data_IF_750034178625
#
_entry.id   IF_750034178625
#
_cell.length_a   1.000
_cell.length_b   1.000
_cell.length_c   1.000
_cell.angle_alpha   90.00
_cell.angle_beta   90.00
_cell.angle_gamma   90.00
#
_symmetry.space_group_name_H-M   'P 1'
#
loop_
_entity.id
_entity.type
_entity.pdbx_description
1 polymer ?
#
# COMPACT_ATOMS: atom_id res chain seq x y z
N UNK A 1 -3.40 13.18 28.63
CA UNK A 1 -2.63 14.08 28.88
C UNK A 1 -2.53 15.22 27.32
N UNK A 2 -1.97 14.12 25.91
CA UNK A 2 -1.69 14.22 24.92
C UNK A 2 -2.92 14.83 23.93
N UNK A 3 -3.81 14.62 23.92
CA UNK A 3 -4.97 15.02 22.97
C UNK A 3 -5.98 16.53 23.43
N UNK A 4 -5.31 17.02 23.94
CA UNK A 4 -5.36 18.14 24.44
C UNK A 4 -4.35 18.98 23.45
N UNK A 5 -3.47 19.17 23.40
CA UNK A 5 -2.77 19.94 22.87
C UNK A 5 -2.97 20.11 21.24
N UNK A 6 -3.52 19.16 20.56
CA UNK A 6 -3.66 18.82 18.88
C UNK A 6 -5.17 19.51 18.70
N UNK A 7 -4.75 20.33 17.95
CA UNK A 7 -6.72 21.01 17.73
C UNK A 7 -6.74 19.97 16.66
N UNK A 8 -8.06 19.56 16.50
CA UNK A 8 -8.67 18.73 15.62
C UNK A 8 -8.48 19.22 14.05
N UNK A 9 -7.31 18.37 13.25
CA UNK A 9 -7.31 18.81 12.09
C UNK A 9 -5.29 19.65 12.38
N UNK A 10 -4.89 19.64 13.29
CA UNK A 10 -3.46 19.71 13.07
C UNK A 10 -2.43 18.81 12.28
N UNK A 11 -2.59 17.91 11.83
CA UNK A 11 -2.28 16.80 11.19
C UNK A 11 -2.21 17.32 9.46
N UNK A 12 -3.18 17.91 9.38
CA UNK A 12 -3.19 18.77 7.98
C UNK A 12 -2.22 20.31 7.76
N UNK A 13 -1.33 20.52 8.40
CA UNK A 13 -0.55 21.47 8.06
C UNK A 13 0.81 20.95 8.26
N UNK A 14 1.30 19.75 8.71
CA UNK A 14 2.57 18.89 8.55
C UNK A 14 2.46 18.18 6.96
N UNK A 15 0.84 17.66 6.99
CA UNK A 15 0.53 16.91 5.63
C UNK A 15 0.82 17.69 4.50
N UNK A 16 0.42 19.09 4.68
CA UNK A 16 0.39 19.57 2.92
C UNK A 16 1.60 19.97 3.01
N UNK A 17 2.38 20.42 3.98
CA UNK A 17 3.56 21.07 4.02
C UNK A 17 4.40 19.90 2.75
N UNK A 18 4.90 18.58 3.22
CA UNK A 18 5.18 17.36 3.12
C UNK A 18 4.85 17.18 2.06
N UNK A 19 3.20 17.03 1.13
CA UNK A 19 2.65 17.36 0.23
C UNK A 19 3.27 18.39 -1.09
N UNK A 20 3.80 19.69 -0.34
CA UNK A 20 4.19 20.68 -1.24
C UNK A 20 5.30 20.43 -1.48
N UNK A 21 6.37 20.11 -0.85
CA UNK A 21 7.85 19.62 -0.82
C UNK A 21 8.08 18.31 -2.13
N UNK A 22 7.29 17.34 -1.52
CA UNK A 22 6.97 16.29 -2.90
C UNK A 22 6.86 17.03 -4.22
N UNK A 23 5.69 17.65 -4.19
CA UNK A 23 5.35 18.10 -5.45
C UNK A 23 6.34 19.32 -6.18
N UNK A 24 6.82 19.99 -5.28
CA UNK A 24 8.25 20.69 -5.74
C UNK A 24 8.95 19.30 -6.25
N UNK A 25 9.53 18.68 -5.66
CA UNK A 25 10.85 17.71 -6.07
C UNK A 25 10.29 17.33 -7.49
N UNK A 26 8.68 16.72 -7.62
CA UNK A 26 8.62 15.88 -8.41
C UNK A 26 8.61 17.21 -10.03
N UNK A 27 8.34 18.01 -10.11
CA UNK A 27 8.11 19.31 -11.50
C UNK A 27 9.69 19.72 -11.43
N UNK A 28 10.15 19.69 -10.52
CA UNK A 28 11.86 19.75 -10.62
C UNK A 28 12.59 19.00 -11.21
N UNK A 29 12.32 17.89 -10.88
CA UNK A 29 12.95 16.16 -11.34
C UNK A 29 12.36 16.14 -12.43
N UNK A 30 11.37 15.97 -13.12
CA UNK A 30 10.17 14.94 -13.45
C UNK A 30 10.78 14.09 -14.52
N UNK A 31 11.74 14.44 -15.47
CA UNK A 31 12.66 13.30 -16.10
C UNK A 31 13.47 12.26 -15.48
N UNK A 32 14.28 13.01 -14.48
CA UNK A 32 14.94 11.60 -13.66
C UNK A 32 13.63 10.62 -13.30
N UNK A 33 12.64 11.16 -12.71
CA UNK A 33 11.84 10.42 -11.82
C UNK A 33 11.19 9.58 -13.01
N UNK A 34 10.79 9.98 -14.26
CA UNK A 34 9.93 9.26 -15.15
C UNK A 34 11.35 8.25 -15.46
N UNK A 35 12.40 8.50 -16.22
CA UNK A 35 13.44 7.50 -15.96
C UNK A 35 13.36 6.27 -15.33
N UNK A 36 13.67 6.77 -13.89
CA UNK A 36 13.90 5.59 -12.71
C UNK A 36 12.67 4.80 -12.49
N UNK A 37 11.34 5.58 -13.10
CA UNK A 37 10.44 4.95 -12.91
C UNK A 37 10.19 3.65 -14.69
N UNK A 38 10.48 4.15 -15.54
CA UNK A 38 10.58 2.97 -16.85
C UNK A 38 11.94 1.57 -16.27
N UNK A 39 13.05 2.52 -15.60
CA UNK A 39 14.09 1.65 -15.53
C UNK A 39 13.35 0.68 -14.07
N UNK A 40 12.24 0.62 -13.28
CA UNK A 40 11.79 0.20 -12.09
C UNK A 40 10.80 -1.16 -13.06
N UNK A 41 10.48 -0.76 -13.53
CA UNK A 41 9.38 -1.46 -14.78
C UNK A 41 9.32 -2.54 -15.33
N UNK A 42 10.97 -2.37 -16.01
CA UNK A 42 11.49 -2.99 -16.88
C UNK A 42 12.56 -3.91 -15.91
N UNK A 43 12.73 -4.50 -14.58
CA UNK A 43 12.88 -4.81 -13.77
C UNK A 43 12.05 -6.45 -12.81
N UNK A 44 12.66 -7.25 -13.10
CA UNK A 44 12.21 -8.69 -12.57
C UNK A 44 11.48 -8.18 -10.94
N UNK A 45 12.25 -7.13 -10.37
CA UNK A 45 11.96 -6.77 -9.05
C UNK A 45 10.22 -5.75 -9.06
N UNK A 46 10.14 -5.47 -10.01
CA UNK A 46 8.58 -4.90 -10.50
C UNK A 46 7.59 -5.70 -10.70
N UNK A 47 7.58 -7.36 -11.12
CA UNK A 47 6.50 -8.52 -10.91
C UNK A 47 6.32 -8.54 -9.76
N UNK A 48 7.22 -8.97 -8.91
CA UNK A 48 7.11 -8.96 -7.38
C UNK A 48 6.60 -8.16 -6.55
N UNK A 49 7.09 -6.85 -7.03
CA UNK A 49 6.63 -5.92 -6.12
C UNK A 49 4.48 -5.22 -6.37
N UNK A 50 4.72 -5.33 -7.79
CA UNK A 50 3.36 -5.67 -8.06
C UNK A 50 2.24 -6.81 -8.23
N UNK A 51 2.69 -7.88 -7.78
CA UNK A 51 2.08 -9.67 -7.09
C UNK A 51 2.02 -8.25 -5.67
N UNK A 52 2.34 -8.37 -5.17
CA UNK A 52 2.21 -7.64 -3.67
C UNK A 52 0.90 -6.35 -3.22
N UNK A 53 1.06 -5.66 -4.73
CA UNK A 53 0.04 -4.75 -4.70
C UNK A 53 -1.28 -5.15 -4.94
N UNK A 54 -1.20 -6.25 -5.69
CA UNK A 54 -2.17 -6.47 -6.09
C UNK A 54 -3.21 -7.81 -4.86
N UNK A 55 -2.27 -7.73 -4.18
CA UNK A 55 -2.27 -8.84 -2.80
C UNK A 55 -2.56 -7.74 -1.68
N UNK A 56 -2.19 -6.88 -1.80
CA UNK A 56 -3.01 -5.30 -0.85
C UNK A 56 -3.92 -5.07 -1.00
N UNK A 57 -3.61 -4.76 -2.63
CA UNK A 57 -5.25 -3.71 -2.66
C UNK A 57 -6.39 -4.20 -3.25
N UNK A 58 -6.05 -5.22 -4.13
CA UNK A 58 -7.05 -5.77 -4.68
C UNK A 58 -7.81 -6.70 -3.61
N UNK A 59 -7.06 -7.92 -3.54
CA UNK A 59 -7.44 -9.53 -2.69
C UNK A 59 -7.88 -8.95 -1.23
N UNK A 60 -7.27 -8.45 -0.53
CA UNK A 60 -7.29 -7.60 0.75
C UNK A 60 -8.45 -7.37 0.56
N UNK A 61 -8.97 -6.24 -0.17
CA UNK A 61 -10.60 -5.97 -0.14
C UNK A 61 -11.45 -6.42 -0.58
N UNK A 62 -11.07 -7.71 -1.26
CA UNK A 62 -12.20 -8.37 -2.16
C UNK A 62 -12.89 -9.14 -0.53
N UNK A 63 -11.94 -9.38 0.09
CA UNK A 63 -11.68 -10.40 1.48
C UNK A 63 -12.25 -9.60 2.66
N UNK A 64 -12.11 -8.45 2.03
CA UNK A 64 -12.46 -7.40 3.53
C UNK A 64 -14.06 -7.31 2.92
N UNK A 65 -14.90 -7.67 1.74
CA UNK A 65 -15.62 -7.56 1.64
C UNK A 65 -16.95 -8.83 2.57
N UNK A 66 -17.33 -7.63 3.53
CA UNK A 66 -19.13 -8.69 4.33
C UNK A 66 -19.61 -9.60 3.52
N UNK A 67 -20.28 -8.93 2.47
CA UNK A 67 -21.00 -9.47 1.34
C UNK A 67 -20.64 -10.90 0.90
N UNK A 68 -19.57 -10.95 0.20
CA UNK A 68 -18.57 -11.87 -0.19
C UNK A 68 -18.48 -13.13 0.57
N UNK A 69 -17.96 -13.13 1.91
CA UNK A 69 -18.24 -14.40 3.24
C UNK A 69 -19.85 -14.59 3.57
N UNK A 70 -20.96 -13.90 3.25
CA UNK A 70 -21.91 -13.84 3.73
C UNK A 70 -22.96 -14.94 2.77
N UNK A 71 -22.72 -14.55 1.64
CA UNK A 71 -23.02 -15.74 0.45
C UNK A 71 -22.19 -16.07 0.26
N UNK A 72 -21.15 -16.58 0.62
CA UNK A 72 -20.66 -17.55 0.26
C UNK A 72 -20.41 -18.54 1.48
N UNK A 73 -20.43 -18.23 2.67
CA UNK A 73 -20.31 -19.50 4.06
C UNK A 73 -22.00 -18.76 4.69
N UNK A 74 -23.01 -17.93 4.14
CA UNK A 74 -24.52 -18.11 4.59
C UNK A 74 -24.06 -17.75 6.27
N UNK A 75 -25.35 -19.28 6.90
CA UNK A 75 -25.44 -19.41 8.43
C UNK A 75 -23.67 -19.39 8.96
N UNK A 76 -22.45 -20.06 8.14
CA UNK A 76 -21.44 -20.40 9.17
C UNK A 76 -20.41 -19.24 8.85
N UNK A 77 -20.85 -18.33 8.49
CA UNK A 77 -20.02 -16.58 8.39
C UNK A 77 -19.31 -16.72 10.04
N UNK A 78 -18.23 -16.44 9.67
CA UNK A 78 -17.51 -16.26 10.98
C UNK A 78 -16.11 -14.48 10.68
N UNK A 79 -16.67 -14.11 11.33
CA UNK A 79 -15.93 -12.53 11.28
C UNK A 79 -14.39 -12.54 11.45
N UNK A 80 -14.06 -13.39 12.41
CA UNK A 80 -12.63 -13.56 12.87
C UNK A 80 -11.83 -14.24 11.55
N UNK A 81 -12.57 -15.44 11.09
CA UNK A 81 -12.11 -15.70 9.83
C UNK A 81 -11.57 -14.98 8.43
N UNK A 82 -13.03 -14.22 8.48
CA UNK A 82 -12.91 -13.28 7.29
C UNK A 82 -11.46 -12.03 7.29
N UNK A 83 -11.53 -12.06 8.94
CA UNK A 83 -10.30 -10.58 9.34
C UNK A 83 -9.09 -11.40 9.40
N UNK A 84 -8.73 -12.46 9.66
CA UNK A 84 -7.89 -13.76 9.86
C UNK A 84 -7.16 -13.52 7.77
N UNK A 85 -8.16 -13.36 7.44
CA UNK A 85 -7.42 -13.31 5.76
C UNK A 85 -7.51 -12.29 5.19
N UNK A 86 -8.11 -11.25 5.55
CA UNK A 86 -7.98 -9.44 4.76
C UNK A 86 -6.68 -9.36 5.48
N UNK A 87 -6.84 -9.34 7.20
CA UNK A 87 -5.36 -8.89 7.90
C UNK A 87 -3.97 -9.49 7.04
N UNK A 88 -4.25 -11.20 7.10
CA UNK A 88 -3.12 -12.45 6.00
C UNK A 88 -2.91 -11.88 4.88
N UNK A 89 -3.59 -11.09 3.83
CA UNK A 89 -3.25 -11.06 2.42
C UNK A 89 -3.06 -9.51 2.66
N UNK A 90 -2.82 -8.96 3.56
CA UNK A 90 -2.03 -7.50 3.28
C UNK A 90 -0.84 -7.40 4.04
N UNK A 91 -0.60 -8.27 5.10
CA UNK A 91 0.75 -8.60 5.65
C UNK A 91 2.02 -9.35 4.29
N UNK A 92 0.93 -10.37 3.96
CA UNK A 92 1.68 -10.75 2.33
C UNK A 92 2.29 -9.54 1.59
N UNK A 93 0.86 -9.05 1.28
CA UNK A 93 1.05 -8.03 0.29
C UNK A 93 2.27 -6.77 0.88
N UNK A 94 2.41 -6.27 1.72
CA UNK A 94 3.32 -6.06 2.15
C UNK A 94 4.31 -6.61 2.17
N UNK A 95 4.57 -7.62 2.24
CA UNK A 95 6.03 -8.31 2.45
C UNK A 95 6.73 -8.63 1.07
N UNK A 96 5.62 -8.69 0.06
CA UNK A 96 6.13 -8.77 -1.26
C UNK A 96 6.59 -7.11 -2.02
N UNK A 97 5.67 -6.45 -1.58
CA UNK A 97 6.27 -4.99 -2.11
C UNK A 97 7.55 -4.33 -1.42
N UNK A 98 7.71 -4.66 0.21
CA UNK A 98 8.91 -4.69 0.41
C UNK A 98 10.10 -5.51 -0.49
N UNK A 99 9.75 -6.80 -0.18
CA UNK A 99 11.06 -7.60 -1.16
C UNK A 99 11.24 -7.08 -2.47
N UNK A 100 10.37 -6.74 -3.19
CA UNK A 100 10.19 -6.14 -4.58
C UNK A 100 11.32 -4.80 -4.56
N UNK A 101 10.83 -3.95 -3.36
CA UNK A 101 12.14 -2.64 -3.33
C UNK A 101 13.49 -3.18 -2.80
N UNK A 102 13.48 -4.04 -2.09
CA UNK A 102 15.08 -4.89 -2.04
C UNK A 102 15.62 -5.08 -3.07
N UNK A 103 14.97 -6.13 -3.76
CA UNK A 103 15.57 -7.06 -4.92
C UNK A 103 16.28 -5.82 -6.07
N UNK A 104 15.55 -4.54 -6.42
CA UNK A 104 15.74 -3.53 -6.57
C UNK A 104 16.95 -2.88 -6.47
N UNK A 105 17.16 -2.74 -5.25
CA UNK A 105 18.23 -2.17 -4.60
C UNK A 105 19.72 -2.80 -4.37
N UNK A 106 19.46 -4.26 -4.41
CA UNK A 106 20.45 -5.27 -4.90
C UNK A 106 21.28 -5.40 -6.16
N UNK A 107 20.03 -5.40 -6.87
CA UNK A 107 20.57 -5.08 -8.83
C UNK A 107 21.10 -3.48 -8.72
N UNK A 108 21.48 -3.20 -7.92
CA UNK A 108 22.13 -1.38 -8.14
C UNK A 108 23.55 -1.51 -7.94
#
# INVERSE_FOLDING_TARGET
MFELFFFHGFWKVPASVISAIIFYKLLSNQKSIIAGANRFFTTDSFLIWLIGFFMFFIFSRIAGYKGFWMDFLGDGYNRDIKTLVEEGLEFFGYSFLLSGIILIREKR
#
